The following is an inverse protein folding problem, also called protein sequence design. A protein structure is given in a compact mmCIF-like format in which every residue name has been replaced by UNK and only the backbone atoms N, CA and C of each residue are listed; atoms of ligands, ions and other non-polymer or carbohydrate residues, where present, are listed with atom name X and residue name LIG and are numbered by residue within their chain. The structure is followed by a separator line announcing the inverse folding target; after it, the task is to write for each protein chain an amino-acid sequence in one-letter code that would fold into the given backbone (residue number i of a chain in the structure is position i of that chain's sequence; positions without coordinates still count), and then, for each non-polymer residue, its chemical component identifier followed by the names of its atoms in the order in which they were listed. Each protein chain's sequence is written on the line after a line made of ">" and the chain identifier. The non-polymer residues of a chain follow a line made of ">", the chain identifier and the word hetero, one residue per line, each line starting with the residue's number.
data_IF_790709335362
#
_entry.id   IF_790709335362
#
_cell.length_a   1.000
_cell.length_b   1.000
_cell.length_c   1.000
_cell.angle_alpha   90.00
_cell.angle_beta   90.00
_cell.angle_gamma   90.00
#
_symmetry.space_group_name_H-M   'P 1'
#
loop_
_entity.id
_entity.type
_entity.pdbx_description
1 polymer ?
#
# COMPACT_ATOMS: atom_id res chain seq x y z
N UNK A 1 -7.98 -38.23 -23.88
CA UNK A 1 -9.51 -38.61 -24.35
C UNK A 1 -10.23 -39.48 -23.89
N UNK A 2 -10.55 -40.00 -23.44
CA UNK A 2 -11.70 -40.29 -22.41
C UNK A 2 -12.66 -39.72 -21.74
N UNK A 3 -12.40 -38.30 -21.31
CA UNK A 3 -12.58 -37.47 -20.58
C UNK A 3 -13.59 -36.33 -21.45
N UNK A 4 -12.66 -36.24 -22.71
CA UNK A 4 -13.28 -35.37 -23.74
C UNK A 4 -14.50 -35.87 -24.27
N UNK A 5 -14.26 -37.54 -24.95
CA UNK A 5 -15.53 -38.48 -25.22
C UNK A 5 -16.58 -38.46 -24.36
N UNK A 6 -16.44 -38.48 -23.11
CA UNK A 6 -17.19 -38.68 -22.38
C UNK A 6 -18.27 -37.27 -21.91
N UNK A 7 -17.73 -36.32 -22.12
CA UNK A 7 -18.44 -34.97 -22.34
C UNK A 7 -19.20 -34.67 -23.67
N UNK A 8 -18.73 -34.74 -25.04
CA UNK A 8 -19.17 -34.67 -26.15
C UNK A 8 -20.12 -36.13 -26.07
N UNK A 9 -19.83 -36.66 -25.53
CA UNK A 9 -21.53 -37.86 -25.41
C UNK A 9 -22.61 -37.36 -24.61
N UNK A 10 -22.17 -36.90 -23.61
CA UNK A 10 -23.04 -36.15 -22.70
C UNK A 10 -23.81 -35.09 -23.22
N UNK A 11 -23.04 -34.17 -23.81
CA UNK A 11 -23.68 -33.11 -24.65
C UNK A 11 -24.49 -33.62 -25.86
N UNK A 12 -24.03 -34.22 -26.53
CA UNK A 12 -25.13 -34.93 -27.62
C UNK A 12 -26.43 -35.29 -27.21
N UNK A 13 -25.75 -36.21 -26.08
CA UNK A 13 -27.66 -36.32 -25.80
C UNK A 13 -28.41 -36.22 -25.05
N UNK A 14 -28.08 -34.50 -24.35
CA UNK A 14 -28.61 -33.45 -23.82
C UNK A 14 -29.49 -32.59 -24.78
N UNK A 15 -28.46 -32.35 -25.96
CA UNK A 15 -29.37 -32.28 -27.36
C UNK A 15 -29.89 -32.96 -27.73
N UNK A 16 -30.45 -33.89 -28.08
CA UNK A 16 -31.02 -34.89 -28.26
C UNK A 16 -32.54 -35.45 -27.87
N UNK A 17 -32.21 -34.79 -26.63
CA UNK A 17 -33.46 -35.04 -25.55
C UNK A 17 -34.57 -33.78 -25.94
N UNK A 18 -33.37 -32.49 -25.91
CA UNK A 18 -33.99 -31.09 -26.15
C UNK A 18 -34.89 -31.29 -27.29
N UNK A 19 -34.55 -31.94 -28.58
CA UNK A 19 -34.97 -31.89 -29.80
C UNK A 19 -36.31 -33.03 -30.07
N UNK A 20 -36.41 -34.35 -28.91
CA UNK A 20 -37.56 -34.42 -29.14
C UNK A 20 -37.96 -33.69 -28.06
N UNK A 21 -38.21 -33.12 -26.99
CA UNK A 21 -39.37 -32.25 -26.43
C UNK A 21 -39.82 -31.18 -27.53
N UNK A 22 -38.61 -30.12 -28.22
CA UNK A 22 -39.60 -29.53 -28.73
C UNK A 22 -40.48 -30.23 -30.00
N UNK A 23 -40.18 -31.42 -30.62
CA UNK A 23 -41.13 -31.93 -31.52
C UNK A 23 -42.02 -32.45 -30.95
N UNK A 24 -42.55 -33.01 -29.73
CA UNK A 24 -43.37 -33.37 -28.83
C UNK A 24 -44.32 -31.89 -28.44
N UNK A 25 -43.83 -30.86 -28.18
CA UNK A 25 -44.18 -29.35 -27.96
C UNK A 25 -45.24 -29.01 -29.66
N UNK A 26 -43.88 -29.15 -30.72
CA UNK A 26 -44.65 -28.70 -31.57
C UNK A 26 -45.91 -29.95 -31.90
N UNK A 27 -45.92 -31.23 -32.23
CA UNK A 27 -46.83 -31.86 -31.98
C UNK A 27 -48.33 -31.92 -31.49
N UNK A 28 -48.03 -31.52 -30.30
CA UNK A 28 -49.13 -31.37 -29.50
C UNK A 28 -49.89 -30.51 -29.51
N UNK A 29 -49.38 -28.86 -29.87
CA UNK A 29 -49.99 -28.10 -30.97
C UNK A 29 -50.54 -28.23 -31.89
N UNK A 30 -50.19 -28.76 -32.67
CA UNK A 30 -50.92 -28.94 -34.46
C UNK A 30 -51.97 -30.09 -33.82
N UNK A 31 -51.62 -30.88 -32.86
CA UNK A 31 -53.39 -31.72 -32.07
C UNK A 31 -54.15 -30.95 -31.43
N UNK A 32 -53.73 -30.14 -30.76
CA UNK A 32 -54.94 -29.20 -30.20
C UNK A 32 -55.39 -28.38 -31.59
N UNK A 33 -54.44 -27.75 -32.48
CA UNK A 33 -55.16 -27.01 -33.48
C UNK A 33 -56.06 -27.90 -34.25
N UNK A 34 -56.25 -28.90 -34.63
CA UNK A 34 -56.93 -29.84 -35.37
C UNK A 34 -57.90 -30.78 -34.54
N UNK A 35 -58.10 -30.02 -33.29
CA UNK A 35 -59.44 -30.75 -32.54
C UNK A 35 -60.37 -29.27 -32.77
N UNK A 36 -60.25 -28.69 -32.91
CA UNK A 36 -60.87 -27.39 -32.83
C UNK A 36 -61.86 -27.77 -34.17
N UNK A 37 -60.78 -28.35 -35.24
CA UNK A 37 -61.53 -28.17 -37.40
C UNK A 37 -62.45 -29.27 -36.81
N UNK A 38 -62.36 -30.28 -35.72
CA UNK A 38 -63.22 -31.41 -35.90
C UNK A 38 -64.57 -31.00 -35.59
N UNK A 39 -64.54 -30.41 -34.14
CA UNK A 39 -65.10 -29.72 -32.66
C UNK A 39 -66.96 -29.21 -34.03
N UNK A 40 -66.28 -28.29 -34.76
CA UNK A 40 -67.18 -27.54 -35.69
C UNK A 40 -67.40 -28.35 -36.72
N UNK A 41 -67.43 -29.36 -37.21
CA UNK A 41 -67.91 -30.41 -38.50
C UNK A 41 -68.82 -31.43 -37.85
N UNK A 42 -69.08 -31.47 -36.60
CA UNK A 42 -69.75 -32.48 -36.21
C UNK A 42 -70.79 -31.76 -35.05
N UNK A 43 -71.11 -30.78 -34.84
CA UNK A 43 -71.84 -29.86 -34.60
C UNK A 43 -72.99 -29.21 -35.35
N UNK A 44 -72.52 -29.01 -36.90
CA UNK A 44 -73.34 -29.12 -37.73
C UNK A 44 -73.95 -30.23 -38.56
N UNK A 45 -73.16 -31.36 -38.07
CA UNK A 45 -74.02 -32.26 -38.79
C UNK A 45 -75.56 -32.96 -37.56
N UNK A 46 -74.64 -32.52 -36.49
CA UNK A 46 -76.11 -32.98 -35.09
C UNK A 46 -77.89 -32.20 -35.87
N UNK A 47 -77.30 -31.16 -36.02
CA UNK A 47 -78.59 -30.23 -36.89
C UNK A 47 -79.36 -30.82 -37.90
N UNK A 48 -78.83 -31.47 -38.75
CA UNK A 48 -79.23 -32.13 -39.88
C UNK A 48 -80.47 -33.09 -39.49
N UNK A 49 -79.97 -34.30 -38.58
CA UNK A 49 -81.04 -34.84 -37.32
C UNK A 49 -82.34 -34.15 -36.94
N UNK A 50 -82.34 -33.00 -36.41
CA UNK A 50 -83.49 -32.45 -35.93
C UNK A 50 -84.93 -32.24 -36.86
N UNK A 51 -84.96 -32.70 -37.76
CA UNK A 51 -86.26 -32.48 -39.29
C UNK A 51 -86.85 -34.35 -38.83
N UNK A 52 -86.55 -34.92 -37.96
CA UNK A 52 -86.65 -36.34 -38.44
C UNK A 52 -87.40 -36.71 -36.83
N UNK A 53 -88.08 -36.05 -35.92
CA UNK A 53 -88.40 -35.99 -34.63
C UNK A 53 -90.22 -35.60 -34.96
N UNK A 54 -90.41 -35.45 -36.00
CA UNK A 54 -91.44 -34.77 -35.96
C UNK A 54 -93.07 -35.42 -36.52
N UNK A 55 -93.08 -36.78 -36.36
CA UNK A 55 -94.42 -37.93 -36.35
C UNK A 55 -94.91 -38.10 -34.95
N UNK A 56 -96.08 -36.54 -35.56
CA UNK A 56 -97.20 -36.47 -34.00
C UNK A 56 -98.23 -37.20 -35.14
N UNK A 57 -98.36 -38.46 -34.34
CA UNK A 57 -100.00 -39.03 -34.64
C UNK A 57 -100.80 -38.16 -34.92
N UNK A 58 -102.15 -38.34 -35.81
CA UNK A 58 -103.30 -38.12 -36.30
C UNK A 58 -103.83 -38.17 -34.51
N UNK A 59 -105.19 -36.91 -34.72
CA UNK A 59 -106.24 -37.23 -33.21
C UNK A 59 -107.38 -38.23 -33.58
N UNK A 60 -107.76 -38.67 -32.40
CA UNK A 60 -108.97 -39.46 -31.97
C UNK A 60 -109.38 -38.59 -30.52
N UNK A 61 -110.46 -37.78 -30.74
CA UNK A 61 -111.14 -37.32 -29.59
C UNK A 61 -110.97 -36.47 -28.93
N UNK A 62 -111.94 -35.00 -28.58
CA UNK A 62 -111.65 -33.98 -27.71
C UNK A 62 -110.90 -34.26 -26.67
N UNK A 63 -111.34 -35.08 -25.89
CA UNK A 63 -111.54 -35.73 -24.03
C UNK A 63 -109.65 -35.49 -24.28
N UNK A 64 -109.07 -36.98 -25.28
CA UNK A 64 -107.31 -37.26 -25.39
C UNK A 64 -106.46 -36.15 -25.59
N UNK A 65 -107.03 -35.31 -26.46
CA UNK A 65 -106.12 -34.11 -27.02
C UNK A 65 -106.19 -32.91 -25.71
N UNK A 66 -106.98 -32.59 -24.91
CA UNK A 66 -107.00 -32.16 -23.66
C UNK A 66 -105.87 -32.66 -22.66
N UNK A 67 -105.82 -33.78 -22.42
CA UNK A 67 -104.77 -34.51 -21.42
C UNK A 67 -103.36 -34.51 -21.90
N UNK A 68 -103.25 -34.93 -23.36
CA UNK A 68 -102.05 -34.65 -24.41
C UNK A 68 -101.67 -33.45 -24.04
N UNK A 69 -102.28 -32.28 -24.53
CA UNK A 69 -101.79 -31.08 -24.31
C UNK A 69 -100.75 -30.31 -22.87
N UNK A 70 -102.23 -31.08 -21.52
CA UNK A 70 -102.31 -30.76 -20.44
C UNK A 70 -100.70 -31.58 -20.01
N UNK A 71 -100.32 -32.56 -20.59
CA UNK A 71 -99.02 -33.38 -20.09
C UNK A 71 -97.57 -32.90 -21.31
N UNK A 72 -98.35 -32.41 -22.08
CA UNK A 72 -97.14 -31.43 -22.89
C UNK A 72 -96.96 -29.90 -22.32
N UNK A 73 -97.77 -29.77 -21.63
CA UNK A 73 -97.33 -28.40 -21.04
C UNK A 73 -96.94 -28.56 -19.67
N UNK A 74 -96.74 -29.85 -18.75
CA UNK A 74 -96.64 -29.89 -17.80
C UNK A 74 -94.67 -30.09 -18.45
N UNK A 75 -94.27 -30.77 -19.34
CA UNK A 75 -93.12 -31.66 -19.90
C UNK A 75 -92.60 -30.38 -20.17
N UNK A 76 -93.20 -29.15 -20.92
CA UNK A 76 -92.40 -28.09 -21.62
C UNK A 76 -91.78 -27.50 -19.85
N UNK A 77 -93.01 -26.85 -18.63
CA UNK A 77 -92.58 -26.45 -17.68
C UNK A 77 -91.34 -26.98 -17.46
N UNK A 78 -90.96 -28.26 -16.80
CA UNK A 78 -89.75 -29.25 -16.48
C UNK A 78 -88.73 -28.72 -17.31
N UNK A 79 -89.08 -29.24 -18.33
CA UNK A 79 -87.65 -28.37 -19.71
C UNK A 79 -87.29 -27.27 -19.66
N UNK A 80 -88.33 -26.66 -19.35
CA UNK A 80 -87.70 -24.91 -19.11
C UNK A 80 -87.42 -24.85 -17.94
N UNK A 81 -87.53 -25.36 -16.77
CA UNK A 81 -86.39 -25.77 -15.23
C UNK A 81 -85.70 -25.92 -15.62
N UNK A 82 -85.48 -27.01 -15.97
CA UNK A 82 -84.02 -27.63 -16.13
C UNK A 82 -83.27 -26.81 -17.11
N UNK A 83 -83.57 -25.99 -18.04
CA UNK A 83 -82.80 -25.51 -18.84
C UNK A 83 -82.16 -24.07 -17.72
N UNK A 84 -83.19 -23.71 -17.66
CA UNK A 84 -82.88 -22.29 -16.40
C UNK A 84 -81.96 -22.94 -15.44
N UNK A 85 -81.90 -23.99 -14.54
CA UNK A 85 -80.60 -24.75 -13.75
C UNK A 85 -79.42 -24.64 -14.57
N UNK A 86 -79.48 -25.34 -15.62
CA UNK A 86 -78.23 -25.68 -16.40
C UNK A 86 -77.33 -24.01 -16.88
N UNK A 87 -78.49 -23.12 -17.43
CA UNK A 87 -77.75 -22.00 -17.93
C UNK A 87 -77.27 -21.26 -16.17
N UNK A 88 -78.01 -21.52 -15.13
CA UNK A 88 -77.61 -20.49 -13.45
C UNK A 88 -75.82 -21.52 -13.43
N UNK A 89 -75.79 -22.71 -13.61
CA UNK A 89 -74.61 -23.24 -13.20
C UNK A 89 -73.12 -23.37 -14.59
N UNK A 90 -73.75 -23.06 -15.75
CA UNK A 90 -72.83 -22.37 -16.68
C UNK A 90 -71.86 -21.07 -16.20
N UNK A 91 -73.28 -20.11 -15.99
CA UNK A 91 -73.06 -19.02 -15.73
C UNK A 91 -71.93 -19.07 -14.42
N UNK A 92 -72.24 -19.92 -13.57
CA UNK A 92 -70.78 -20.01 -12.13
C UNK A 92 -70.01 -20.69 -12.58
N UNK A 93 -70.35 -21.79 -13.20
CA UNK A 93 -68.58 -22.21 -14.11
C UNK A 93 -67.86 -21.15 -14.77
N UNK A 94 -68.34 -20.42 -15.58
CA UNK A 94 -68.09 -19.51 -16.22
C UNK A 94 -67.10 -18.36 -15.49
N UNK A 95 -67.94 -17.93 -14.21
CA UNK A 95 -67.50 -16.82 -13.24
C UNK A 95 -66.55 -17.55 -12.75
N UNK A 96 -66.05 -18.90 -12.44
CA UNK A 96 -65.01 -19.51 -11.82
C UNK A 96 -63.95 -19.82 -12.65
N UNK A 97 -63.98 -19.92 -13.87
CA UNK A 97 -63.02 -20.02 -15.03
C UNK A 97 -62.30 -18.53 -14.77
N UNK A 98 -63.34 -17.50 -15.25
CA UNK A 98 -62.35 -16.01 -14.97
C UNK A 98 -61.98 -15.51 -13.68
N UNK A 99 -62.28 -15.90 -12.77
CA UNK A 99 -61.77 -15.98 -11.09
C UNK A 99 -60.04 -16.23 -11.02
N UNK A 100 -60.22 -18.05 -11.67
CA UNK A 100 -58.97 -18.83 -11.84
C UNK A 100 -58.42 -18.32 -12.75
N UNK A 101 -58.54 -17.83 -14.19
CA UNK A 101 -57.75 -17.23 -14.72
C UNK A 101 -56.67 -15.70 -14.35
N UNK A 102 -57.54 -14.54 -13.56
CA UNK A 102 -57.37 -13.92 -12.87
C UNK A 102 -56.24 -14.23 -11.79
N UNK A 103 -56.01 -14.94 -10.94
CA UNK A 103 -55.33 -16.11 -10.30
C UNK A 103 -54.38 -16.03 -10.77
N UNK A 104 -54.20 -17.08 -11.62
CA UNK A 104 -53.54 -17.79 -12.45
C UNK A 104 -51.73 -16.47 -13.14
N UNK A 105 -53.02 -15.37 -13.45
CA UNK A 105 -52.07 -14.43 -13.98
C UNK A 105 -51.46 -13.73 -12.93
N UNK A 106 -52.01 -13.32 -11.88
CA UNK A 106 -51.00 -12.95 -10.28
C UNK A 106 -50.16 -14.00 -10.13
N UNK A 107 -50.64 -14.93 -9.91
CA UNK A 107 -49.35 -16.10 -9.89
C UNK A 107 -48.20 -16.23 -10.32
N UNK A 108 -48.32 -15.34 -12.15
CA UNK A 108 -47.55 -15.32 -12.94
C UNK A 108 -46.61 -14.22 -12.79
N UNK A 109 -47.62 -13.29 -12.59
CA UNK A 109 -46.48 -11.97 -12.25
C UNK A 109 -45.77 -12.24 -10.75
N UNK A 110 -46.38 -13.23 -9.80
CA UNK A 110 -45.31 -13.51 -8.82
C UNK A 110 -44.15 -14.25 -9.10
N UNK A 111 -44.46 -14.82 -9.79
CA UNK A 111 -43.43 -15.96 -10.33
C UNK A 111 -42.00 -15.28 -10.89
N UNK A 112 -42.38 -13.94 -12.24
CA UNK A 112 -41.77 -13.53 -12.50
C UNK A 112 -40.73 -12.50 -11.65
N UNK A 113 -41.93 -11.97 -10.62
CA UNK A 113 -40.85 -11.38 -9.75
C UNK A 113 -39.74 -11.58 -9.04
N UNK A 114 -40.28 -12.87 -8.45
CA UNK A 114 -39.08 -13.80 -7.85
C UNK A 114 -37.97 -14.35 -8.78
N UNK A 115 -38.22 -14.64 -10.06
CA UNK A 115 -37.28 -15.01 -10.71
C UNK A 115 -36.08 -13.91 -11.00
N UNK A 116 -37.22 -12.06 -11.22
CA UNK A 116 -36.03 -11.25 -11.01
C UNK A 116 -35.20 -10.70 -10.02
N UNK A 117 -35.97 -11.38 -8.79
CA UNK A 117 -34.77 -10.97 -7.25
C UNK A 117 -34.20 -11.89 -6.95
N UNK A 118 -34.55 -13.30 -7.45
CA UNK A 118 -33.01 -14.38 -7.26
C UNK A 118 -31.79 -14.34 -8.09
N UNK A 119 -32.49 -13.45 -9.79
CA UNK A 119 -31.58 -13.22 -10.53
C UNK A 119 -30.42 -12.19 -9.95
N UNK A 120 -30.97 -11.11 -8.97
CA UNK A 120 -30.53 -10.02 -8.61
C UNK A 120 -29.30 -10.29 -7.55
N UNK A 121 -30.10 -11.74 -6.31
CA UNK A 121 -29.10 -11.91 -5.39
C UNK A 121 -28.34 -12.59 -5.66
N UNK A 122 -28.27 -13.50 -6.76
CA UNK A 122 -27.34 -14.27 -7.68
C UNK A 122 -26.00 -12.97 -8.43
N UNK A 123 -26.89 -12.06 -8.90
CA UNK A 123 -25.57 -11.15 -9.35
C UNK A 123 -24.80 -10.80 -8.46
N UNK A 124 -25.00 -10.51 -7.02
CA UNK A 124 -24.73 -9.34 -5.94
C UNK A 124 -23.66 -10.70 -5.21
N UNK A 125 -24.11 -12.08 -4.95
CA UNK A 125 -23.56 -13.32 -4.36
C UNK A 125 -22.11 -13.36 -5.64
N UNK A 126 -22.38 -13.40 -6.77
CA UNK A 126 -21.29 -12.98 -7.98
C UNK A 126 -20.67 -12.37 -7.39
N UNK A 127 -20.68 -11.08 -7.35
CA UNK A 127 -19.72 -9.70 -7.36
C UNK A 127 -19.28 -9.31 -5.68
N UNK A 128 -19.79 -9.91 -4.76
CA UNK A 128 -19.48 -10.42 -3.58
C UNK A 128 -18.54 -11.77 -3.27
N UNK A 129 -18.54 -12.38 -3.93
CA UNK A 129 -17.12 -13.48 -4.31
C UNK A 129 -16.27 -12.78 -4.72
N UNK A 130 -16.48 -12.08 -6.14
CA UNK A 130 -14.99 -11.51 -6.73
C UNK A 130 -14.27 -10.95 -5.52
N UNK A 131 -14.76 -9.75 -4.73
CA UNK A 131 -14.53 -8.88 -3.93
C UNK A 131 -13.90 -9.93 -2.78
N UNK A 132 -14.15 -10.84 -2.62
CA UNK A 132 -13.53 -11.69 -1.33
C UNK A 132 -12.03 -12.01 -2.33
N UNK A 133 -12.10 -12.64 -3.06
CA UNK A 133 -11.41 -13.50 -4.18
C UNK A 133 -9.77 -11.93 -4.17
N UNK A 134 -10.00 -11.01 -4.64
CA UNK A 134 -9.40 -9.67 -4.83
C UNK A 134 -9.28 -9.30 -3.62
N UNK A 135 -9.11 -9.12 -2.84
CA UNK A 135 -9.11 -9.03 -1.04
C UNK A 135 -8.29 -10.19 -0.67
N UNK A 136 -8.63 -11.34 -0.67
CA UNK A 136 -7.40 -12.36 -0.60
C UNK A 136 -6.02 -12.46 -1.32
N UNK A 137 -6.74 -11.75 -2.61
CA UNK A 137 -4.73 -11.66 -3.06
C UNK A 137 -4.20 -10.76 -2.74
N UNK A 138 -4.82 -9.36 -2.27
CA UNK A 138 -4.53 -8.04 -2.12
C UNK A 138 -3.75 -8.71 -0.59
N UNK A 139 -4.92 -9.51 0.37
CA UNK A 139 -3.56 -9.61 1.79
C UNK A 139 -2.65 -10.71 1.72
N UNK A 140 -2.64 -11.74 0.83
CA UNK A 140 -1.30 -12.53 -0.10
C UNK A 140 -0.33 -11.34 -0.02
N UNK A 141 -0.26 -10.45 -1.06
CA UNK A 141 0.41 -9.71 -1.22
C UNK A 141 1.40 -8.89 -0.55
N UNK A 142 0.26 -8.10 0.21
CA UNK A 142 0.84 -7.18 1.59
C UNK A 142 1.70 -8.19 2.76
N UNK A 143 1.09 -9.07 3.02
CA UNK A 143 1.84 -10.26 3.54
C UNK A 143 3.18 -10.66 2.86
N UNK A 144 3.53 -10.59 1.77
CA UNK A 144 5.09 -11.38 1.06
C UNK A 144 5.64 -10.23 1.15
N UNK A 145 4.88 -8.92 1.11
CA UNK A 145 6.03 -7.41 1.18
C UNK A 145 6.50 -7.72 2.46
N UNK A 146 5.78 -7.59 3.37
CA UNK A 146 5.86 -7.45 4.65
C UNK A 146 7.12 -8.52 5.26
N UNK A 147 7.24 -9.59 4.61
CA UNK A 147 8.17 -10.63 4.92
C UNK A 147 9.27 -9.98 4.54
N UNK A 148 9.67 -9.57 2.82
CA UNK A 148 10.51 -8.91 1.92
C UNK A 148 10.84 -7.74 3.02
N UNK A 149 10.23 -6.94 3.15
CA UNK A 149 11.00 -5.63 4.01
C UNK A 149 11.22 -5.94 5.38
N UNK A 150 10.46 -6.96 6.21
CA UNK A 150 11.62 -7.28 7.24
C UNK A 150 12.59 -8.23 6.88
N UNK A 151 12.91 -8.66 5.63
CA UNK A 151 14.40 -9.52 5.49
C UNK A 151 15.37 -8.51 5.10
N UNK A 152 14.68 -7.79 4.56
CA UNK A 152 15.38 -6.18 4.32
C UNK A 152 16.08 -5.39 5.40
N UNK A 153 15.61 -5.44 6.21
CA UNK A 153 15.39 -4.61 7.86
C UNK A 153 16.33 -5.78 8.58
N UNK A 154 16.20 -6.86 8.67
CA UNK A 154 17.20 -7.88 9.16
C UNK A 154 18.90 -7.72 8.62
N UNK A 155 18.72 -8.00 7.47
CA UNK A 155 19.71 -7.72 6.75
C UNK A 155 20.80 -6.38 7.02
N UNK A 156 19.89 -5.17 6.67
CA UNK A 156 20.61 -3.81 7.33
C UNK A 156 21.47 -3.72 8.25
N UNK A 157 20.52 -4.58 9.40
CA UNK A 157 20.83 -4.67 11.00
C UNK A 157 21.78 -5.07 11.00
N UNK A 158 21.92 -6.40 10.29
CA UNK A 158 23.40 -7.21 10.27
C UNK A 158 24.85 -6.33 9.48
N UNK A 159 24.10 -5.73 8.71
CA UNK A 159 25.62 -5.03 7.97
C UNK A 159 25.83 -3.68 9.10
N UNK A 160 24.71 -3.28 9.42
CA UNK A 160 25.34 -2.04 10.55
C UNK A 160 26.26 -3.13 11.76
N UNK A 161 25.64 -3.72 12.22
CA UNK A 161 26.45 -4.69 13.48
C UNK A 161 27.70 -4.92 12.87
N UNK A 162 27.77 -5.45 11.48
CA UNK A 162 29.36 -5.78 11.09
C UNK A 162 30.35 -4.54 10.61
N UNK A 163 29.47 -3.22 10.50
CA UNK A 163 30.25 -1.96 10.27
C UNK A 163 30.69 -1.72 12.03
N UNK A 164 29.94 -1.33 12.90
CA UNK A 164 30.06 -1.14 13.99
C UNK A 164 31.49 -1.62 14.86
N UNK A 165 31.67 -2.74 14.90
CA UNK A 165 32.85 -3.26 15.55
C UNK A 165 33.95 -2.91 15.06
N UNK A 166 34.18 -2.54 13.48
CA UNK A 166 35.54 -2.71 13.16
C UNK A 166 35.38 -1.16 13.43
N UNK A 167 34.46 -0.20 12.94
CA UNK A 167 34.56 1.06 13.69
C UNK A 167 35.03 1.82 14.64
N UNK A 168 34.16 0.94 15.68
CA UNK A 168 34.76 1.25 17.30
C UNK A 168 36.00 0.81 17.87
N UNK A 169 36.65 -0.05 17.20
CA UNK A 169 37.77 -0.08 17.15
C UNK A 169 39.07 0.94 16.67
N UNK A 170 38.86 1.08 15.71
CA UNK A 170 39.72 2.30 14.79
C UNK A 170 39.53 3.49 15.75
N UNK A 171 38.27 4.19 16.00
CA UNK A 171 37.88 4.99 17.28
C UNK A 171 38.28 5.12 18.51
N UNK A 172 38.39 3.68 18.90
CA UNK A 172 38.94 3.63 20.21
C UNK A 172 40.86 3.61 20.23
N UNK A 173 41.54 3.12 19.08
CA UNK A 173 43.02 2.93 18.93
C UNK A 173 43.26 4.48 18.65
N UNK A 174 42.62 5.54 18.03
CA UNK A 174 42.65 7.46 17.67
C UNK A 174 42.54 7.34 19.28
N UNK A 175 41.51 7.27 19.63
CA UNK A 175 41.10 7.83 21.17
C UNK A 175 42.79 7.33 22.41
N UNK A 176 43.07 6.52 22.31
CA UNK A 176 44.08 6.04 23.37
C UNK A 176 45.44 6.35 22.67
N UNK A 177 45.61 6.59 21.36
CA UNK A 177 46.91 7.36 20.32
C UNK A 177 46.82 8.94 20.95
N UNK A 178 45.64 9.59 20.91
CA UNK A 178 45.52 11.23 21.26
C UNK A 178 45.35 10.75 23.22
N UNK A 179 44.75 10.38 23.90
CA UNK A 179 45.06 10.30 25.33
C UNK A 179 46.53 10.29 25.88
N UNK A 180 47.85 9.34 24.67
CA UNK A 180 48.64 8.84 25.77
C UNK A 180 49.41 10.71 24.91
N UNK A 181 49.12 11.41 23.90
CA UNK A 181 50.09 12.37 23.22
C UNK A 181 49.32 13.53 24.12
N UNK A 182 48.57 13.48 24.36
CA UNK A 182 47.72 14.70 25.54
C UNK A 182 48.21 14.70 26.54
N UNK A 183 48.01 13.33 27.74
CA UNK A 183 49.17 13.69 28.90
C UNK A 183 50.68 13.82 29.02
N UNK A 184 51.42 13.45 27.60
CA UNK A 184 52.36 13.47 27.83
C UNK A 184 52.92 14.91 27.61
N UNK A 185 51.66 15.82 26.61
CA UNK A 185 51.95 17.32 26.89
C UNK A 185 51.58 18.11 27.91
N UNK A 186 50.72 17.24 28.29
CA UNK A 186 50.77 18.34 29.65
C UNK A 186 51.66 17.87 30.68
N UNK A 187 52.34 16.50 30.42
CA UNK A 187 53.18 16.59 31.60
C UNK A 187 54.23 17.42 31.46
N UNK A 188 54.97 17.58 29.96
CA UNK A 188 56.36 18.52 29.86
C UNK A 188 55.91 19.59 29.57
N UNK A 189 55.02 20.30 29.06
CA UNK A 189 54.17 21.69 29.84
C UNK A 189 54.30 21.89 31.06
N UNK A 190 53.69 20.75 32.09
CA UNK A 190 53.95 21.56 33.52
C UNK A 190 55.07 21.01 34.25
N UNK A 191 56.19 20.29 33.51
CA UNK A 191 57.65 20.57 33.93
C UNK A 191 58.36 22.00 33.25
N UNK A 192 58.35 22.34 32.09
CA UNK A 192 58.49 23.39 31.28
C UNK A 192 59.07 24.88 32.47
N UNK A 193 57.54 24.73 33.02
CA UNK A 193 57.79 26.01 33.87
C UNK A 193 58.42 26.08 34.97
N UNK A 194 58.83 25.08 35.51
CA UNK A 194 60.14 24.63 36.67
C UNK A 194 61.51 25.54 36.18
N UNK A 195 61.76 25.04 34.65
CA UNK A 195 62.86 24.92 33.60
C UNK A 195 63.25 26.57 33.22
N UNK A 196 61.96 27.40 33.06
CA UNK A 196 62.09 28.94 32.59
C UNK A 196 62.89 29.53 33.22
N UNK A 197 63.14 29.26 34.90
CA UNK A 197 63.52 30.12 35.20
C UNK A 197 64.69 30.24 35.65
N UNK A 198 65.98 29.66 34.85
CA UNK A 198 67.28 28.88 34.96
C UNK A 198 67.71 30.04 33.50
N UNK A 199 68.53 31.35 33.67
CA UNK A 199 68.86 31.36 32.26
C UNK A 199 69.38 30.66 31.33
N UNK A 200 69.70 31.27 29.79
CA UNK A 200 70.18 30.46 29.21
C UNK A 200 69.45 29.25 28.78
N UNK A 201 69.40 28.23 30.10
CA UNK A 201 68.38 27.04 30.15
C UNK A 201 67.18 26.83 29.82
N UNK A 202 66.55 27.95 30.27
CA UNK A 202 65.23 28.19 29.72
C UNK A 202 64.92 28.66 28.26
N UNK A 203 65.70 29.48 27.48
CA UNK A 203 65.06 29.75 26.60
C UNK A 203 65.73 28.38 25.52
N UNK A 204 66.54 27.15 25.69
CA UNK A 204 66.53 26.01 24.98
C UNK A 204 65.55 25.08 25.36
N UNK A 205 64.65 25.14 26.50
CA UNK A 205 64.16 24.73 27.12
C UNK A 205 62.92 24.99 26.79
N UNK A 206 62.55 26.15 26.20
CA UNK A 206 61.46 26.95 25.43
C UNK A 206 61.14 26.29 23.81
N UNK A 207 62.58 26.57 23.47
CA UNK A 207 62.37 26.05 21.84
C UNK A 207 62.28 24.55 21.57
N UNK A 208 62.47 23.85 22.26
CA UNK A 208 62.53 22.25 23.03
C UNK A 208 60.88 21.87 22.71
N UNK A 209 60.43 22.71 23.70
CA UNK A 209 58.87 22.02 24.45
C UNK A 209 58.09 22.95 23.30
N UNK A 210 58.20 24.09 22.52
CA UNK A 210 57.57 24.62 21.57
C UNK A 210 57.52 23.32 19.79
N UNK A 211 58.78 22.90 19.93
CA UNK A 211 59.23 22.31 19.04
C UNK A 211 58.20 20.71 18.75
N UNK A 212 58.32 20.27 20.28
CA UNK A 212 57.44 19.34 20.93
C UNK A 212 55.72 19.20 20.88
N UNK A 213 55.12 20.86 20.67
CA UNK A 213 54.00 21.05 20.78
C UNK A 213 53.22 21.44 19.35
N UNK A 214 54.17 21.80 18.76
CA UNK A 214 54.18 21.55 16.73
C UNK A 214 53.64 20.22 16.32
N UNK A 215 54.70 19.83 17.05
CA UNK A 215 54.78 18.33 16.55
C UNK A 215 53.71 17.57 16.68
N UNK A 216 53.06 17.52 18.04
CA UNK A 216 52.10 17.10 18.70
C UNK A 216 50.68 17.88 18.03
N UNK A 217 50.40 18.76 17.74
CA UNK A 217 49.68 19.50 17.02
C UNK A 217 49.36 19.24 15.49
N UNK A 218 50.77 18.56 14.74
CA UNK A 218 50.80 17.78 13.48
C UNK A 218 49.73 16.35 13.33
N UNK A 219 49.90 15.93 14.60
CA UNK A 219 49.95 14.81 14.53
C UNK A 219 48.25 14.45 15.15
N UNK A 220 47.98 15.70 15.87
CA UNK A 220 46.41 15.63 16.22
C UNK A 220 45.46 15.53 15.09
N UNK A 221 46.40 16.75 14.03
CA UNK A 221 45.60 16.68 12.52
C UNK A 221 45.17 16.05 11.87
N UNK A 222 46.59 14.85 11.85
CA UNK A 222 46.07 13.32 11.31
C UNK A 222 45.25 12.51 11.92
N UNK A 223 45.18 11.95 13.00
CA UNK A 223 44.30 11.63 13.83
C UNK A 223 42.91 12.06 13.74
N UNK A 224 42.51 13.22 13.69
CA UNK A 224 40.87 13.78 13.35
C UNK A 224 40.60 14.18 11.77
N UNK A 225 41.89 14.00 11.11
CA UNK A 225 41.20 13.37 9.80
C UNK A 225 41.19 11.96 9.62
N UNK A 226 41.90 11.06 10.09
CA UNK A 226 41.43 9.58 10.21
C UNK A 226 39.92 9.22 10.57
N UNK A 227 39.84 10.28 11.46
CA UNK A 227 38.62 10.10 12.11
C UNK A 227 37.59 10.62 11.15
N UNK A 228 37.82 11.73 10.75
CA UNK A 228 36.68 12.22 9.61
C UNK A 228 36.43 11.69 8.59
N UNK A 229 37.53 10.72 7.89
CA UNK A 229 37.50 9.79 7.30
C UNK A 229 36.61 8.91 7.21
N UNK A 230 36.97 8.14 8.75
CA UNK A 230 35.87 6.92 8.69
C UNK A 230 34.61 7.50 9.33
N UNK A 231 34.39 8.32 9.34
CA UNK A 231 32.75 8.76 9.88
C UNK A 231 32.28 9.50 9.03
N UNK A 232 33.23 9.92 7.44
CA UNK A 232 32.37 10.89 6.20
C UNK A 232 32.17 9.44 5.36
N UNK A 233 32.84 8.58 5.24
CA UNK A 233 33.23 7.67 4.21
C UNK A 233 33.91 8.25 2.51
N UNK A 234 34.21 9.18 3.25
CA UNK A 234 34.97 10.16 1.39
C UNK A 234 36.27 10.61 1.90
N UNK A 235 36.98 10.31 1.13
CA UNK A 235 38.60 10.93 1.41
C UNK A 235 38.59 12.26 1.41
N UNK A 236 39.19 12.89 2.41
CA UNK A 236 38.99 14.50 2.47
C UNK A 236 40.82 14.99 2.20
N UNK A 237 40.53 15.86 1.31
CA UNK A 237 41.75 15.79 0.13
C UNK A 237 42.98 16.00 1.08
N UNK A 238 43.87 15.93 0.60
CA UNK A 238 45.29 15.71 1.23
C UNK A 238 45.76 16.99 1.16
N UNK A 239 45.92 17.60 2.64
CA UNK A 239 46.55 18.74 2.59
C UNK A 239 47.70 18.55 4.12
N UNK A 240 49.21 18.53 3.75
CA UNK A 240 50.31 17.66 4.38
C UNK A 240 49.86 17.60 5.73
N UNK A 241 50.13 16.73 6.72
CA UNK A 241 50.12 16.83 8.22
C UNK A 241 51.30 17.54 8.62
N UNK A 242 51.41 18.62 9.09
CA UNK A 242 53.01 19.15 9.03
C UNK A 242 53.60 18.13 10.11
N UNK A 243 54.84 18.08 9.36
CA UNK A 243 56.01 17.74 9.93
C UNK A 243 57.06 18.14 9.67
N UNK A 244 57.84 18.46 10.76
CA UNK A 244 59.38 19.13 10.93
C UNK A 244 59.98 18.59 11.47
N UNK A 245 61.16 17.98 10.85
CA UNK A 245 62.35 17.37 11.54
C UNK A 245 63.43 18.45 12.31
N UNK A 246 63.67 17.81 13.40
CA UNK A 246 64.65 18.41 14.37
C UNK A 246 65.70 19.76 13.66
N UNK A 247 65.97 19.17 12.35
CA UNK A 247 67.23 20.14 11.83
C UNK A 247 66.11 21.29 10.88
N UNK A 248 65.17 21.11 10.25
CA UNK A 248 64.19 21.81 10.10
C UNK A 248 63.87 22.44 10.85
N UNK A 249 63.09 22.29 11.75
CA UNK A 249 62.75 23.32 12.46
C UNK A 249 63.67 23.94 13.18
N UNK A 250 65.08 23.71 13.25
CA UNK A 250 66.04 24.30 14.11
C UNK A 250 66.58 25.24 12.97
N UNK A 251 66.30 25.37 11.59
CA UNK A 251 66.66 26.27 10.40
C UNK A 251 65.46 27.44 10.33
N UNK A 252 63.94 27.02 11.06
CA UNK A 252 63.44 28.28 10.81
C UNK A 252 63.52 28.64 12.24
N UNK A 253 63.60 28.40 13.25
CA UNK A 253 64.02 28.67 14.33
C UNK A 253 65.29 29.53 14.11
N UNK A 254 66.61 29.39 13.74
CA UNK A 254 67.75 30.34 13.11
C UNK A 254 67.57 31.04 12.27
N UNK A 255 66.65 31.05 11.66
CA UNK A 255 65.88 31.93 10.45
C UNK A 255 65.72 33.40 11.68
N UNK A 256 65.09 33.05 12.39
CA UNK A 256 64.50 34.44 13.25
C UNK A 256 63.55 34.87 12.81
N UNK A 257 62.13 35.46 13.59
CA UNK A 257 61.65 36.51 12.98
C UNK A 257 62.16 37.53 12.29
N UNK A 258 62.65 37.99 10.72
CA UNK A 258 63.01 38.94 10.89
C UNK A 258 62.25 39.85 10.64
N UNK A 259 62.20 41.60 10.38
CA UNK A 259 61.00 42.65 10.65
C UNK A 259 60.50 42.51 9.71
N UNK A 260 60.86 41.71 8.24
CA UNK A 260 59.32 41.24 7.13
C UNK A 260 58.42 40.56 7.99
N UNK A 261 59.14 39.14 8.47
CA UNK A 261 58.57 37.87 7.87
C UNK A 261 57.24 38.96 9.56
N UNK A 262 57.50 39.24 10.47
CA UNK A 262 56.38 39.83 11.94
C UNK A 262 55.64 40.53 10.64
N UNK A 263 56.07 41.72 9.70
CA UNK A 263 55.05 42.61 9.01
C UNK A 263 54.04 41.56 8.09
N UNK A 264 54.51 40.72 7.61
CA UNK A 264 53.97 40.02 6.76
C UNK A 264 52.71 39.19 7.19
N UNK A 265 52.74 38.46 8.68
CA UNK A 265 52.00 38.25 9.51
C UNK A 265 51.06 38.92 9.99
N UNK A 266 51.58 40.03 10.41
CA UNK A 266 50.49 41.27 10.66
C UNK A 266 49.49 42.15 10.05
N UNK A 267 49.82 41.68 8.97
CA UNK A 267 48.89 42.21 7.77
C UNK A 267 47.46 41.00 7.75
N UNK A 268 47.95 40.12 7.58
CA UNK A 268 46.72 38.72 7.82
C UNK A 268 45.89 39.03 9.28
N UNK A 269 46.35 39.31 9.99
CA UNK A 269 45.18 39.36 11.42
C UNK A 269 44.67 40.62 11.72
N UNK A 270 43.36 40.59 11.96
CA UNK A 270 42.50 41.80 12.70
C UNK A 270 43.15 42.88 12.77
N UNK A 271 42.97 44.36 12.87
CA UNK A 271 43.53 45.15 13.40
C UNK A 271 43.97 45.79 14.91
N UNK A 272 42.79 44.79 15.61
CA UNK A 272 43.17 44.58 17.06
C UNK A 272 43.91 43.65 17.60
N UNK A 273 44.47 43.02 16.93
CA UNK A 273 45.53 41.90 17.11
C UNK A 273 46.94 41.87 16.81
N UNK A 274 47.00 43.07 15.62
CA UNK A 274 48.44 42.86 15.22
C UNK A 274 49.53 43.15 15.98
N UNK A 275 50.81 42.31 15.73
CA UNK A 275 51.81 42.72 16.58
C UNK A 275 52.78 43.81 16.47
N UNK A 276 53.08 44.59 17.35
CA UNK A 276 53.66 45.35 17.33
C UNK A 276 55.56 44.99 16.53
N UNK A 277 55.69 44.71 15.63
CA UNK A 277 57.31 44.36 15.09
C UNK A 277 58.40 45.18 15.34
N UNK A 278 57.95 46.55 15.54
CA UNK A 278 59.23 47.22 16.11
C UNK A 278 60.35 46.67 17.06
N UNK A 279 59.81 45.85 17.86
CA UNK A 279 61.16 45.19 19.11
C UNK A 279 61.55 43.98 19.09
N UNK A 280 61.49 43.72 17.84
CA UNK A 280 62.18 42.30 17.31
C UNK A 280 64.02 42.89 16.79
N UNK A 281 64.90 42.15 17.25
CA UNK A 281 65.81 43.01 16.90
C UNK A 281 66.44 42.22 15.54
N UNK A 282 67.26 42.81 14.10
CA UNK A 282 67.75 42.40 12.90
C UNK A 282 68.30 41.27 13.52
N UNK A 283 68.56 40.37 12.43
CA UNK A 283 69.40 39.36 12.19
C UNK A 283 71.10 40.24 12.42
N UNK A 284 72.06 39.81 13.68
CA UNK A 284 73.13 40.50 13.54
C UNK A 284 73.58 41.38 14.86
N UNK A 285 71.99 41.81 15.10
CA UNK A 285 72.50 42.31 16.37
C UNK A 285 72.27 42.16 18.03
N UNK A 286 73.48 42.29 18.42
CA UNK A 286 73.42 42.07 20.17
C UNK A 286 72.49 42.83 21.07
N UNK A 287 71.79 42.22 21.64
CA UNK A 287 71.11 43.13 22.73
C UNK A 287 72.02 43.87 23.50
N UNK A 288 71.95 45.16 23.57
CA UNK A 288 72.46 46.01 24.54
C UNK A 288 71.46 45.69 25.92
N UNK A 289 72.00 45.64 27.11
CA UNK A 289 71.00 45.60 28.34
C UNK A 289 70.86 47.26 28.41
N UNK A 290 69.77 47.70 28.42
CA UNK A 290 69.08 48.96 28.47
C UNK A 290 68.20 48.53 29.78
N UNK A 291 68.50 48.10 30.82
CA UNK A 291 67.66 48.23 32.04
C UNK A 291 67.68 49.39 32.57
N UNK A 292 66.62 50.13 32.50
CA UNK A 292 66.27 51.90 32.63
C UNK A 292 64.87 51.53 32.30
N UNK A 293 63.99 51.25 32.98
CA UNK A 293 62.59 50.90 33.48
C UNK A 293 61.63 50.36 34.43
N UNK A 294 61.70 50.58 35.80
CA UNK A 294 61.44 50.29 36.22
C UNK A 294 59.44 49.88 36.12
N UNK A 295 59.01 49.03 35.80
CA UNK A 295 57.25 48.91 35.31
C UNK A 295 56.64 49.53 36.49
N UNK A 296 56.02 50.81 36.80
CA UNK A 296 54.65 51.08 37.64
C UNK A 296 53.52 50.34 37.21
N UNK A 297 53.77 49.30 38.04
CA UNK A 297 52.25 48.47 38.52
C UNK A 297 51.13 49.17 38.56
N UNK A 298 50.42 50.27 38.17
CA UNK A 298 49.76 51.05 38.14
C UNK A 298 48.24 49.95 38.36
N UNK A 299 47.69 49.48 39.15
CA UNK A 299 46.10 48.82 39.62
C UNK A 299 45.31 47.99 38.25
N UNK A 300 46.36 46.66 38.38
CA UNK A 300 45.38 45.92 38.32
C UNK A 300 44.37 44.98 38.90
N UNK A 301 42.88 45.32 39.20
CA UNK A 301 42.54 44.81 39.87
C UNK A 301 42.21 43.46 39.82
N UNK A 302 42.09 42.74 40.66
CA UNK A 302 41.71 41.38 40.63
C UNK A 302 40.34 41.05 40.41
N UNK A 303 40.07 39.82 40.02
CA UNK A 303 38.34 39.57 39.42
C UNK A 303 38.12 38.84 41.06
N UNK A 304 36.93 39.09 41.32
CA UNK A 304 36.77 38.89 42.86
C UNK A 304 36.32 40.19 43.77
N UNK A 305 36.06 41.48 43.51
CA UNK A 305 34.82 42.22 43.88
C UNK A 305 33.79 42.56 43.17
#
# INVERSE_FOLDING_TARGET
>A
MRRIVSFVLRVLRRTAFLLVFVVLILGSNILLLTADAVYDATKRGLWSLASVVADVGTPTTHRGNREAVVRLTAQTEVFEAEAQRLDAELRRARNEVVELSADNETLNRRAARLADEKAELDQNLRRARRELTNLSSETAELTAERVRLSRRLANLEIQVEELDGPLRERVSAINERLARRTSRMISTNTSSMAIEAVPYVGVAAIVGVTFMEVRDACLTLADTREMSELLSGEPEAEVPACGYSPAEFWDILAGGPDVTSCRDLSADVPAELRFDCSTILRPGESASPSFDGAPEFENVRRPGE
#
